data_IF_899705174535
#
_entry.id   IF_899705174535
#
_cell.length_a   1.000
_cell.length_b   1.000
_cell.length_c   1.000
_cell.angle_alpha   90.00
_cell.angle_beta   90.00
_cell.angle_gamma   90.00
#
_symmetry.space_group_name_H-M   'P 1'
#
loop_
_entity.id
_entity.type
_entity.pdbx_description
1 polymer ?
#
# COMPACT_ATOMS: atom_id res chain seq x y z
N UNK A 1 3.64 -1.22 12.61
CA UNK A 1 2.26 -0.80 12.65
C UNK A 1 3.17 0.70 12.65
N UNK A 2 3.13 1.58 11.22
CA UNK A 2 3.88 2.87 11.18
C UNK A 2 2.74 3.80 11.98
N UNK A 3 3.91 4.84 12.40
CA UNK A 3 3.38 6.17 13.66
C UNK A 3 3.09 7.16 13.07
N UNK A 4 2.99 6.99 11.83
CA UNK A 4 2.92 8.28 11.05
C UNK A 4 2.65 7.62 9.51
N UNK A 5 3.20 8.89 8.26
CA UNK A 5 3.00 8.73 7.06
C UNK A 5 4.49 8.04 6.78
N UNK A 6 4.41 6.84 5.87
CA UNK A 6 5.62 6.19 5.62
C UNK A 6 5.58 6.47 4.21
N UNK A 7 6.72 6.66 3.60
CA UNK A 7 7.09 6.93 1.77
C UNK A 7 8.17 6.20 1.62
N UNK A 8 7.85 5.46 0.17
CA UNK A 8 8.92 4.62 -0.32
C UNK A 8 8.42 4.34 -1.71
N UNK A 9 9.51 2.93 -2.37
CA UNK A 9 9.29 2.47 -3.55
C UNK A 9 7.90 1.32 -3.54
N UNK A 10 6.90 0.79 -3.95
CA UNK A 10 6.76 -0.11 -4.50
C UNK A 10 7.08 -0.92 -5.81
N UNK A 11 6.51 -2.43 -6.17
CA UNK A 11 6.79 -3.20 -7.08
C UNK A 11 5.39 -2.45 -8.08
N UNK A 12 6.32 -2.48 -9.58
CA UNK A 12 5.60 -2.39 -10.57
C UNK A 12 4.07 -2.95 -10.86
N UNK A 13 3.97 -4.20 -10.21
CA UNK A 13 2.73 -5.28 -9.90
C UNK A 13 1.46 -4.20 -9.33
N UNK A 14 1.98 -3.53 -8.65
CA UNK A 14 0.61 -3.05 -7.97
C UNK A 14 0.20 -1.84 -8.76
N UNK A 15 0.42 -1.42 -10.12
CA UNK A 15 -0.31 -1.15 -11.03
C UNK A 15 -1.31 -1.55 -11.56
N UNK A 16 -1.16 -2.76 -11.34
CA UNK A 16 -2.33 -3.69 -12.13
C UNK A 16 -3.51 -4.07 -10.99
N UNK A 17 -3.06 -3.50 -9.58
CA UNK A 17 -4.33 -4.27 -8.61
C UNK A 17 -5.03 -2.99 -8.71
N UNK A 18 -6.43 -2.82 -8.00
CA UNK A 18 -7.89 -2.45 -7.73
C UNK A 18 -7.59 -1.16 -6.81
N UNK A 19 -7.81 0.14 -6.77
CA UNK A 19 -8.20 0.93 -5.70
C UNK A 19 -9.17 -0.57 -4.22
N UNK A 20 -9.12 -0.48 -3.25
CA UNK A 20 -9.65 -0.95 -2.11
C UNK A 20 -9.04 -2.55 -2.74
N UNK A 21 -8.34 -2.61 -3.26
CA UNK A 21 -7.22 -4.20 -3.21
C UNK A 21 -7.00 -4.33 -1.66
N UNK A 22 -7.08 -5.53 -0.75
CA UNK A 22 -5.36 -5.58 0.52
C UNK A 22 -4.43 -6.29 -0.36
N UNK A 23 -3.35 -5.40 -0.37
CA UNK A 23 -1.90 -6.13 -0.64
C UNK A 23 -1.34 -6.54 0.62
N UNK A 24 -0.17 -7.15 0.60
CA UNK A 24 1.08 -7.81 1.82
C UNK A 24 2.06 -7.26 1.18
N UNK A 25 2.90 -6.11 1.56
CA UNK A 25 3.99 -5.85 1.56
C UNK A 25 4.96 -7.06 2.90
N UNK A 26 5.87 -8.00 2.32
CA UNK A 26 6.37 -8.62 3.16
C UNK A 26 7.23 -8.15 4.16
N UNK A 27 7.22 -8.29 5.52
CA UNK A 27 7.82 -8.22 6.58
C UNK A 27 7.34 -6.59 6.95
N UNK A 28 6.37 -6.05 6.44
CA UNK A 28 5.83 -4.73 6.78
C UNK A 28 4.28 -5.07 7.56
N UNK A 29 3.31 -5.72 6.57
CA UNK A 29 2.04 -5.82 6.69
C UNK A 29 0.90 -5.61 5.49
N UNK A 30 -0.14 -5.79 5.55
CA UNK A 30 -1.29 -5.50 4.75
C UNK A 30 -1.92 -4.37 4.89
N UNK A 31 -1.77 -3.82 3.55
CA UNK A 31 -2.35 -2.67 3.14
C UNK A 31 -3.52 -2.57 2.66
N UNK A 32 -4.33 -0.94 2.54
CA UNK A 32 -5.31 -1.88 1.52
C UNK A 32 -5.25 -0.18 0.57
N UNK A 33 -5.24 -0.51 -0.83
CA UNK A 33 -4.74 0.77 -1.99
C UNK A 33 -6.03 1.53 -1.87
N UNK A 34 -5.58 2.64 -1.40
CA UNK A 34 -7.15 3.84 -1.58
C UNK A 34 -7.09 5.00 -2.61
N UNK A 35 -5.75 5.40 -3.15
CA UNK A 35 -5.46 5.79 -4.26
C UNK A 35 -3.95 5.31 -5.77
N UNK A 36 -4.51 5.45 -6.42
CA UNK A 36 -3.39 5.22 -7.42
C UNK A 36 -3.21 6.00 -8.61
N UNK A 37 -3.24 7.76 -8.64
CA UNK A 37 -3.30 8.91 -9.34
C UNK A 37 -1.66 8.64 -9.73
N UNK A 38 -0.87 10.08 -9.33
CA UNK A 38 0.07 10.47 -9.27
C UNK A 38 0.85 9.63 -8.28
N UNK A 39 0.73 9.26 -6.51
CA UNK A 39 1.51 8.73 -5.99
C UNK A 39 0.22 7.41 -5.66
N UNK A 40 1.01 6.20 -5.41
CA UNK A 40 0.02 5.03 -4.84
C UNK A 40 0.14 5.45 -3.30
N UNK A 41 -1.57 5.65 -2.52
CA UNK A 41 -2.03 5.59 -1.11
C UNK A 41 -2.27 4.44 -0.72
N UNK A 42 -1.70 4.37 0.59
CA UNK A 42 -1.76 3.07 0.71
C UNK A 42 -2.70 3.45 2.35
N UNK A 43 -3.01 2.29 2.84
CA UNK A 43 -4.01 2.69 4.29
C UNK A 43 -2.96 1.01 5.13
N UNK A 44 -2.28 1.30 5.97
CA UNK A 44 -1.99 0.24 6.63
C UNK A 44 -2.78 -0.32 7.63
N UNK A 45 -3.34 -1.94 7.37
CA UNK A 45 -4.78 -2.33 8.66
C UNK A 45 -3.87 -3.23 9.74
N UNK A 46 -3.07 -4.23 9.53
CA UNK A 46 -2.58 -5.00 10.95
C UNK A 46 -1.57 -5.35 9.80
N UNK A 47 -0.76 -6.26 11.04
CA UNK A 47 0.13 -7.06 10.42
C UNK A 47 0.20 -8.56 10.75
#
# INVERSE_FOLDING_TARGET
>A
KPEGIDTGFAERLLEKEKTGSIVQFERYGFCRIDDKNSIITLYFTHE
#
